data_IF_116813754246
#
_entry.id   IF_116813754246
#
_cell.length_a   1.000
_cell.length_b   1.000
_cell.length_c   1.000
_cell.angle_alpha   90.00
_cell.angle_beta   90.00
_cell.angle_gamma   90.00
#
_symmetry.space_group_name_H-M   'P 1'
#
loop_
_entity.id
_entity.type
_entity.pdbx_description
1 polymer ?
#
# COMPACT_ATOMS: atom_id res chain seq x y z
N UNK A 1 4.09 9.32 -17.57
CA UNK A 1 5.08 8.12 -16.92
C UNK A 1 5.75 7.47 -17.71
N UNK A 2 6.56 7.69 -18.16
CA UNK A 2 7.75 7.13 -19.52
C UNK A 2 7.68 5.63 -19.44
N UNK A 3 7.85 4.93 -18.21
CA UNK A 3 8.06 3.60 -18.53
C UNK A 3 7.01 2.72 -18.53
N UNK A 4 5.94 2.79 -17.54
CA UNK A 4 5.22 1.91 -17.18
C UNK A 4 4.13 2.08 -18.91
N UNK A 5 4.13 2.94 -19.60
CA UNK A 5 3.32 3.45 -20.75
C UNK A 5 4.63 2.58 -22.04
N UNK A 6 5.68 2.60 -21.92
CA UNK A 6 5.83 2.21 -23.18
C UNK A 6 6.21 0.83 -23.32
N UNK A 7 6.14 -0.30 -21.46
CA UNK A 7 6.29 -2.04 -21.34
C UNK A 7 4.81 -1.90 -22.38
N UNK A 8 3.45 -1.07 -21.91
CA UNK A 8 1.99 -1.19 -21.86
C UNK A 8 1.83 -0.76 -23.84
N UNK A 9 2.78 -0.16 -24.70
CA UNK A 9 3.06 -0.09 -25.74
C UNK A 9 3.83 -0.97 -26.26
N UNK A 10 4.59 -1.56 -26.00
CA UNK A 10 5.06 -2.82 -26.29
C UNK A 10 4.47 -4.57 -26.46
N UNK A 11 3.18 -3.98 -26.17
CA UNK A 11 2.41 -4.52 -26.07
C UNK A 11 1.66 -5.67 -24.67
N UNK A 12 2.85 -5.66 -23.89
CA UNK A 12 2.77 -6.21 -22.47
C UNK A 12 1.75 -5.86 -21.65
N UNK A 13 1.00 -6.53 -20.81
CA UNK A 13 0.01 -6.49 -19.70
C UNK A 13 0.92 -6.63 -18.26
N UNK A 14 1.73 -5.44 -17.33
CA UNK A 14 1.98 -5.58 -16.61
C UNK A 14 1.11 -5.99 -15.06
N UNK A 15 1.58 -6.48 -14.31
CA UNK A 15 1.19 -7.13 -12.94
C UNK A 15 1.84 -5.70 -12.13
N UNK A 16 1.44 -4.15 -11.52
CA UNK A 16 2.21 -3.76 -11.13
C UNK A 16 1.71 -3.42 -9.57
N UNK A 17 2.75 -3.26 -8.57
CA UNK A 17 2.72 -3.46 -7.13
C UNK A 17 3.87 -2.93 -6.68
N UNK A 18 3.47 -2.13 -5.16
CA UNK A 18 3.89 -1.64 -4.54
C UNK A 18 4.24 -2.40 -3.34
N UNK A 19 5.57 -2.61 -2.99
CA UNK A 19 6.14 -3.45 -1.59
C UNK A 19 5.65 -2.73 -0.46
N UNK A 20 5.39 -1.56 -0.18
CA UNK A 20 4.97 -0.71 1.01
C UNK A 20 6.43 -0.03 1.25
N UNK A 21 6.13 0.51 2.49
CA UNK A 21 6.69 2.02 2.96
C UNK A 21 6.62 3.30 1.64
N UNK A 22 5.60 3.30 1.03
CA UNK A 22 5.14 4.05 0.09
C UNK A 22 5.29 5.49 0.56
N UNK A 23 4.20 5.45 1.66
CA UNK A 23 3.26 6.93 2.26
C UNK A 23 4.52 7.64 2.73
N UNK A 24 5.31 6.96 3.95
CA UNK A 24 6.50 7.86 4.78
C UNK A 24 7.41 7.25 4.68
N UNK A 25 8.56 8.19 4.60
CA UNK A 25 10.24 7.93 5.08
C UNK A 25 11.32 7.27 5.93
N UNK A 26 9.74 7.05 7.58
CA UNK A 26 10.17 6.49 8.59
C UNK A 26 9.50 6.43 9.36
N UNK A 27 9.35 5.08 9.79
CA UNK A 27 8.43 4.71 11.34
C UNK A 27 8.32 6.06 12.02
N UNK A 28 10.09 6.28 12.41
CA UNK A 28 9.84 7.55 13.53
C UNK A 28 8.27 8.91 13.18
N UNK A 29 8.08 8.91 14.36
CA UNK A 29 7.18 10.45 14.60
C UNK A 29 7.36 10.97 13.75
N UNK A 30 6.44 11.71 13.21
CA UNK A 30 6.55 12.45 11.88
C UNK A 30 6.55 13.38 12.66
N UNK A 31 7.08 15.25 12.86
CA UNK A 31 7.39 15.72 13.67
C UNK A 31 5.85 16.53 13.51
N UNK A 32 5.58 16.89 14.50
CA UNK A 32 4.34 17.43 14.21
C UNK A 32 3.65 18.81 12.97
N UNK A 33 4.62 19.59 12.83
CA UNK A 33 4.39 20.05 11.88
C UNK A 33 4.26 20.37 10.57
N UNK A 34 4.67 19.08 10.67
CA UNK A 34 4.71 18.76 8.98
C UNK A 34 3.76 17.69 9.02
N UNK A 35 3.07 17.18 10.05
CA UNK A 35 2.03 16.29 9.95
C UNK A 35 0.89 15.97 8.73
N UNK A 36 0.33 17.15 8.63
CA UNK A 36 -0.57 17.92 7.80
C UNK A 36 0.23 17.69 6.05
N UNK A 37 1.12 17.85 5.87
CA UNK A 37 1.44 18.10 4.70
C UNK A 37 2.07 16.29 4.28
N UNK A 38 2.96 15.55 5.26
CA UNK A 38 2.73 14.43 5.16
C UNK A 38 1.58 13.52 4.74
N UNK A 39 0.82 13.99 5.70
CA UNK A 39 -0.23 12.83 5.34
C UNK A 39 -1.35 13.32 3.85
N UNK A 40 -1.15 14.77 3.89
CA UNK A 40 -1.53 14.73 2.22
C UNK A 40 -1.02 14.60 1.36
N UNK A 41 0.38 14.50 1.53
CA UNK A 41 1.54 13.62 0.49
C UNK A 41 1.22 12.29 0.23
N UNK A 42 0.99 12.15 0.77
CA UNK A 42 0.65 9.84 1.32
C UNK A 42 -0.53 9.69 0.32
N UNK A 43 -2.12 10.49 0.49
CA UNK A 43 -2.71 10.44 0.06
C UNK A 43 -3.00 10.83 -1.31
N UNK A 44 -2.19 12.02 -1.56
CA UNK A 44 -1.62 12.49 -3.41
C UNK A 44 -0.92 11.50 -4.04
N UNK A 45 -0.26 10.22 -3.04
CA UNK A 45 0.45 9.31 -3.97
C UNK A 45 -0.28 8.32 -4.27
N UNK A 46 -1.05 7.65 -3.52
CA UNK A 46 -2.09 6.80 -3.78
C UNK A 46 -2.88 7.17 -4.77
N UNK A 47 -3.32 8.42 -4.78
CA UNK A 47 -4.34 9.09 -5.93
C UNK A 47 -3.40 8.93 -7.23
N UNK A 48 -2.22 9.24 -7.29
CA UNK A 48 -1.28 8.97 -8.67
C UNK A 48 -1.15 7.20 -8.51
N UNK A 49 -1.19 6.56 -8.10
CA UNK A 49 -1.14 5.05 -7.79
C UNK A 49 -2.30 4.86 -8.54
N UNK A 50 -3.45 4.95 -8.67
CA UNK A 50 -4.58 4.98 -8.97
C UNK A 50 -4.68 5.06 -10.73
N UNK A 51 -3.91 6.33 -10.91
CA UNK A 51 -3.74 7.02 -12.34
C UNK A 51 -3.11 5.75 -12.98
N UNK A 52 -2.25 5.01 -12.46
CA UNK A 52 -1.04 4.38 -13.03
C UNK A 52 -1.47 2.65 -13.12
N UNK A 53 -2.53 2.49 -12.27
CA UNK A 53 -3.18 1.31 -12.28
C UNK A 53 -2.58 0.16 -11.30
N UNK A 54 -2.18 0.22 -10.16
CA UNK A 54 -1.67 -0.74 -9.75
C UNK A 54 -2.74 -1.63 -8.64
N UNK A 55 -2.21 -2.46 -8.99
CA UNK A 55 -2.67 -3.63 -8.64
C UNK A 55 -3.39 -3.67 -7.20
N UNK A 56 -1.90 -3.94 -6.34
CA UNK A 56 -2.05 -3.81 -4.99
C UNK A 56 -0.97 -3.16 -4.33
N UNK A 57 -1.05 -3.12 -3.10
CA UNK A 57 -0.10 -2.12 -1.93
C UNK A 57 -0.19 -3.27 -1.05
N UNK A 58 1.37 -3.72 -1.17
CA UNK A 58 2.04 -4.18 0.38
C UNK A 58 1.75 -3.07 1.87
N UNK A 59 1.28 -3.35 2.85
CA UNK A 59 1.82 -2.52 4.11
C UNK A 59 2.73 -2.79 4.32
N UNK A 60 3.87 -2.07 4.67
CA UNK A 60 4.79 -1.55 5.18
C UNK A 60 4.94 -1.20 6.27
N UNK A 61 5.84 -1.63 7.80
CA UNK A 61 6.37 -0.57 8.60
C UNK A 61 5.95 0.72 8.73
N UNK A 62 6.42 1.61 7.34
CA UNK A 62 6.55 3.02 7.26
C UNK A 62 5.48 3.87 7.58
N UNK A 63 4.69 3.00 6.82
CA UNK A 63 3.59 3.07 6.69
C UNK A 63 2.22 3.24 7.35
N UNK A 64 2.83 3.01 8.76
CA UNK A 64 1.98 3.23 10.09
C UNK A 64 2.78 4.48 10.61
N UNK A 65 3.65 5.44 10.16
CA UNK A 65 4.03 6.12 10.98
C UNK A 65 3.27 7.61 11.30
N UNK A 66 2.10 7.28 10.61
CA UNK A 66 1.06 8.28 10.76
C UNK A 66 -0.38 7.80 12.04
N UNK A 67 -0.01 6.31 12.19
CA UNK A 67 -1.21 5.93 12.58
C UNK A 67 -2.12 4.75 11.88
N UNK A 68 -2.57 3.50 12.47
CA UNK A 68 -3.35 2.65 12.01
C UNK A 68 -4.66 3.48 11.36
N UNK A 69 -5.46 4.42 12.03
CA UNK A 69 -6.51 5.11 11.65
C UNK A 69 -6.11 5.77 10.51
N UNK A 70 -5.05 6.44 10.34
CA UNK A 70 -4.61 7.01 8.98
C UNK A 70 -4.41 6.41 8.29
N UNK A 71 -4.02 5.20 7.92
CA UNK A 71 -3.72 4.08 7.08
C UNK A 71 -5.13 3.41 6.40
N UNK A 72 -6.33 3.61 7.55
CA UNK A 72 -7.07 2.71 7.07
C UNK A 72 -7.74 3.94 6.66
N UNK A 73 -8.11 5.54 6.47
CA UNK A 73 -8.65 6.66 5.80
C UNK A 73 -7.76 6.37 4.35
N UNK A 74 -6.56 6.52 4.13
CA UNK A 74 -5.88 6.14 3.22
C UNK A 74 -6.60 4.82 2.24
N UNK A 75 -6.78 3.57 3.06
CA UNK A 75 -6.43 2.55 2.41
C UNK A 75 -8.24 2.25 1.83
N UNK A 76 -9.06 2.72 2.60
CA UNK A 76 -10.40 2.97 2.22
C UNK A 76 -10.59 3.78 1.38
N UNK A 77 -9.91 5.34 0.96
CA UNK A 77 -9.95 5.79 -0.35
C UNK A 77 -9.66 5.86 -1.30
N UNK A 78 -9.22 4.55 -1.64
CA UNK A 78 -8.96 4.24 -2.74
C UNK A 78 -9.68 2.65 -3.41
N UNK A 79 -9.53 2.50 -4.46
CA UNK A 79 -9.56 0.99 -5.13
C UNK A 79 -8.26 0.41 -5.04
N UNK A 80 -7.34 0.82 -5.08
CA UNK A 80 -6.30 -0.34 -4.86
C UNK A 80 -6.32 -0.66 -3.26
N UNK A 81 -6.28 -2.58 -3.24
CA UNK A 81 -6.11 -3.46 -2.12
C UNK A 81 -4.95 -2.96 -1.51
N UNK A 82 -5.12 -2.35 -0.36
CA UNK A 82 -4.30 -2.96 0.68
C UNK A 82 -4.03 -4.00 1.42
N UNK A 83 -2.67 -4.80 1.02
CA UNK A 83 -2.87 -5.97 1.55
C UNK A 83 -2.00 -6.33 2.37
N UNK A 84 -1.76 -7.20 3.56
CA UNK A 84 -0.75 -7.82 4.68
C UNK A 84 -1.99 -9.26 5.16
N UNK A 85 -0.86 -10.05 5.04
CA UNK A 85 -1.14 -11.12 5.89
C UNK A 85 -0.92 -11.70 7.23
N UNK A 86 -0.44 -10.56 7.91
CA UNK A 86 0.20 -11.04 9.70
C UNK A 86 -0.03 -10.03 10.07
N UNK A 87 -0.23 -8.89 9.62
CA UNK A 87 -1.00 -7.51 10.43
C UNK A 87 -2.42 -8.16 11.04
N UNK A 88 -2.31 -7.84 12.67
CA UNK A 88 -3.77 -8.33 13.16
C UNK A 88 -3.90 -7.20 14.09
N UNK A 89 -5.08 -6.86 14.58
CA UNK A 89 -5.66 -5.96 15.78
C UNK A 89 -5.08 -7.09 16.91
N UNK A 90 -4.59 -6.81 18.25
CA UNK A 90 -4.03 -6.83 18.90
C UNK A 90 -5.44 -7.81 20.39
N UNK A 91 -6.55 -6.58 20.19
CA UNK A 91 -7.11 -7.17 21.41
C UNK A 91 -8.25 -8.17 20.62
N UNK A 92 -8.38 -8.17 19.19
CA UNK A 92 -9.57 -9.22 18.22
C UNK A 92 -9.02 -10.32 17.80
N UNK A 93 -7.59 -10.53 17.75
CA UNK A 93 -6.86 -10.98 16.75
C UNK A 93 -7.11 -11.22 15.33
N UNK A 94 -8.07 -10.56 14.58
CA UNK A 94 -8.64 -10.57 13.65
C UNK A 94 -7.34 -10.09 12.85
N UNK A 95 -7.39 -9.78 11.30
CA UNK A 95 -6.63 -9.47 10.23
C UNK A 95 -6.72 -8.10 10.22
N UNK A 96 -6.12 -7.13 10.03
CA UNK A 96 -6.37 -5.81 10.14
C UNK A 96 -6.90 -5.19 8.06
N UNK A 97 -6.39 -6.11 7.36
CA UNK A 97 -5.96 -6.49 5.76
C UNK A 97 -6.53 -7.57 5.29
N UNK A 98 -6.92 -7.21 3.91
CA UNK A 98 -6.56 -8.40 3.55
C UNK A 98 -5.62 -9.70 2.87
N UNK A 99 -5.29 -10.27 3.22
CA UNK A 99 -3.67 -11.45 3.24
C UNK A 99 -3.30 -11.46 2.09
N UNK A 100 -4.16 -11.15 0.49
CA UNK A 100 -3.96 -11.63 -0.91
C UNK A 100 -5.10 -11.02 -1.57
N UNK A 101 -4.46 -11.18 -2.95
CA UNK A 101 -5.31 -11.01 -4.32
C UNK A 101 -5.10 -12.14 -4.81
N UNK A 102 -6.24 -12.26 -6.27
CA UNK A 102 -5.75 -12.95 -7.87
C UNK A 102 -6.38 -12.02 -8.51
N UNK A 103 -5.13 -11.59 -9.28
CA UNK A 103 -5.02 -11.02 -10.64
C UNK A 103 -5.45 -11.87 -11.69
N UNK A 104 -6.22 -11.70 -12.71
CA UNK A 104 -6.36 -12.86 -13.93
C UNK A 104 -5.67 -12.07 -15.24
N UNK A 105 -4.78 -12.86 -15.65
CA UNK A 105 -4.07 -12.34 -16.97
C UNK A 105 -4.15 -13.47 -17.62
N UNK A 106 -5.24 -13.97 -18.58
CA UNK A 106 -5.33 -15.32 -19.12
C UNK A 106 -4.12 -15.34 -20.36
N UNK A 107 -3.50 -16.64 -19.91
CA UNK A 107 -4.08 -18.10 -19.28
C UNK A 107 -3.52 -17.97 -17.73
N UNK A 108 -3.12 -17.16 -17.48
CA UNK A 108 -2.43 -17.16 -15.94
C UNK A 108 -3.83 -16.40 -15.11
N UNK A 109 -3.45 -16.96 -13.64
CA UNK A 109 -4.20 -16.60 -12.38
C UNK A 109 -3.10 -16.42 -11.64
N UNK A 110 -2.87 -14.85 -11.02
CA UNK A 110 -1.38 -14.57 -10.23
C UNK A 110 -1.89 -14.32 -8.66
N UNK A 111 -1.52 -14.87 -8.19
CA UNK A 111 -1.85 -14.93 -6.60
C UNK A 111 -1.13 -14.28 -6.08
N UNK A 112 -1.67 -12.85 -5.12
CA UNK A 112 -0.11 -11.29 -4.71
C UNK A 112 -0.64 -11.94 -3.31
N UNK A 113 0.43 -12.09 -2.21
CA UNK A 113 0.17 -12.14 -0.81
C UNK A 113 1.11 -11.02 -0.34
N UNK A 114 0.52 -10.60 0.56
CA UNK A 114 1.36 -8.99 1.43
C UNK A 114 2.11 -9.81 2.80
N UNK A 115 2.71 -9.28 3.27
CA UNK A 115 3.32 -9.62 4.49
C UNK A 115 4.14 -8.12 5.17
N UNK A 116 4.10 -7.70 5.97
CA UNK A 116 4.93 -7.00 6.92
C UNK A 116 5.83 -7.51 7.68
N UNK A 117 6.91 -6.58 8.14
CA UNK A 117 8.00 -6.93 8.79
C UNK A 117 8.25 -5.37 9.85
N UNK A 118 9.32 -5.73 10.61
CA UNK A 118 9.76 -3.93 11.41
C UNK A 118 8.90 -3.40 11.85
N UNK A 119 7.64 -3.58 12.19
CA UNK A 119 6.50 -3.00 13.30
C UNK A 119 7.38 -1.93 14.04
N UNK A 120 6.95 -0.51 13.94
CA UNK A 120 7.10 0.14 15.34
C UNK A 120 6.86 -0.29 16.83
N UNK A 121 7.35 -0.01 17.82
CA UNK A 121 6.98 -0.54 18.68
C UNK A 121 5.79 -0.14 19.53
N UNK A 122 5.83 1.20 18.89
CA UNK A 122 4.62 2.16 19.16
C UNK A 122 3.44 1.65 18.73
N UNK A 123 3.55 0.32 17.52
CA UNK A 123 2.15 -0.08 16.74
C UNK A 123 2.03 -1.08 17.85
#
# INVERSE_FOLDING_TARGET
>A
MKYIESVKKEGKNPVILDAGDALFESSNTIMKQNLASSKFKAQSLVKGYEVIGYEAINVGAFDLAAGYEFLKIVSDGTSIPFLSANLVDKQSGERVFDPYIIVERPPFKIGIIGVTNLLPSSV
#
